data_IF_912514357720
#
_entry.id   IF_912514357720
#
_cell.length_a   1.000
_cell.length_b   1.000
_cell.length_c   1.000
_cell.angle_alpha   90.00
_cell.angle_beta   90.00
_cell.angle_gamma   90.00
#
_symmetry.space_group_name_H-M   'P 1'
#
loop_
_entity.id
_entity.type
_entity.pdbx_description
1 polymer ?
#
# COMPACT_ATOMS: atom_id res chain seq x y z
N UNK A 1 2.47 15.12 -2.71
CA UNK A 1 2.43 15.41 -1.33
C UNK A 1 2.60 13.88 -0.16
N UNK A 2 2.65 12.52 -1.26
CA UNK A 2 3.03 11.37 -0.67
C UNK A 2 4.21 11.50 -0.45
N UNK A 3 5.15 12.05 -1.06
CA UNK A 3 6.81 11.96 -0.29
C UNK A 3 7.10 12.78 0.81
N UNK A 4 6.19 13.61 1.70
CA UNK A 4 5.87 14.11 2.91
C UNK A 4 5.66 12.69 4.23
N UNK A 5 5.19 11.92 3.70
CA UNK A 5 4.90 10.93 4.45
C UNK A 5 5.82 9.54 4.86
N UNK A 6 6.86 10.05 4.04
CA UNK A 6 8.24 9.28 4.21
C UNK A 6 9.33 9.91 4.12
N UNK A 7 10.40 9.10 4.91
CA UNK A 7 11.60 9.78 4.93
C UNK A 7 12.95 9.08 4.15
N UNK A 8 13.84 10.18 4.15
CA UNK A 8 15.36 9.43 3.61
C UNK A 8 15.97 8.17 4.05
N UNK A 9 15.80 7.83 5.03
CA UNK A 9 16.03 6.51 5.28
C UNK A 9 15.22 5.50 5.28
N UNK A 10 13.94 5.44 4.67
CA UNK A 10 12.90 4.26 4.83
C UNK A 10 13.30 3.22 3.45
N UNK A 11 13.09 2.28 3.61
CA UNK A 11 12.73 1.51 2.31
C UNK A 11 11.03 0.89 2.23
N UNK A 12 10.94 1.41 0.84
CA UNK A 12 9.33 1.13 1.03
C UNK A 12 9.13 0.48 0.25
N UNK A 13 8.03 -0.78 0.19
CA UNK A 13 7.51 -1.04 -1.06
C UNK A 13 6.11 -0.76 -1.55
N UNK A 14 5.78 -0.75 -2.98
CA UNK A 14 4.87 -0.60 -3.07
C UNK A 14 3.90 -1.80 -3.61
N UNK A 15 2.75 -1.95 -2.88
CA UNK A 15 1.99 -2.99 -3.26
C UNK A 15 1.50 -3.08 -4.36
N UNK A 16 1.32 -1.81 -4.97
CA UNK A 16 0.23 -1.80 -6.43
C UNK A 16 0.87 -0.86 -7.17
N UNK A 17 1.98 -1.48 -7.20
CA UNK A 17 2.76 -0.23 -8.60
C UNK A 17 2.00 0.22 -9.87
N UNK A 18 0.96 -0.89 -10.41
CA UNK A 18 0.76 -0.18 -11.96
C UNK A 18 1.43 0.18 -12.62
N UNK A 19 1.37 1.52 -13.23
CA UNK A 19 2.13 1.84 -14.55
C UNK A 19 3.14 2.97 -13.43
N UNK A 20 3.90 2.59 -12.03
CA UNK A 20 5.09 3.12 -11.46
C UNK A 20 5.21 4.68 -11.37
N UNK A 21 3.85 5.07 -11.29
CA UNK A 21 3.70 6.73 -10.99
C UNK A 21 3.73 7.03 -9.39
N UNK A 22 3.44 6.88 -8.76
CA UNK A 22 3.81 6.66 -7.11
C UNK A 22 5.01 6.40 -6.98
N UNK A 23 5.28 4.61 -7.65
CA UNK A 23 6.77 4.50 -7.46
C UNK A 23 7.69 5.41 -7.64
N UNK A 24 7.74 6.09 -8.78
CA UNK A 24 8.53 6.86 -9.08
C UNK A 24 8.91 8.65 -8.09
N UNK A 25 7.62 9.05 -8.19
CA UNK A 25 8.05 9.78 -6.56
C UNK A 25 8.48 9.45 -5.37
N UNK A 26 7.98 8.15 -5.04
CA UNK A 26 8.46 7.88 -3.49
C UNK A 26 10.02 7.68 -3.80
N UNK A 27 10.28 7.13 -4.79
CA UNK A 27 12.04 6.60 -5.17
C UNK A 27 13.03 7.94 -5.16
N UNK A 28 12.62 9.20 -5.30
CA UNK A 28 12.63 10.30 -5.25
C UNK A 28 13.73 10.65 -3.90
N UNK A 29 12.99 10.72 -2.80
CA UNK A 29 13.08 10.50 -1.15
C UNK A 29 13.47 9.09 -0.55
N UNK A 30 13.22 8.38 -0.96
CA UNK A 30 13.47 7.29 -0.04
C UNK A 30 15.15 6.68 -0.33
N UNK A 31 15.07 5.56 0.48
CA UNK A 31 16.99 5.12 0.25
C UNK A 31 16.88 3.97 -0.56
N UNK A 32 15.87 3.02 -0.67
CA UNK A 32 15.14 1.85 -1.59
C UNK A 32 13.70 1.94 -1.89
N UNK A 33 13.61 1.53 -3.22
CA UNK A 33 12.18 1.28 -3.24
C UNK A 33 11.75 -0.17 -3.61
N UNK A 34 10.68 -0.82 -3.51
CA UNK A 34 10.28 -2.74 -3.64
C UNK A 34 9.05 -1.92 -4.65
N UNK A 35 9.09 -2.05 -5.93
CA UNK A 35 7.90 -2.04 -6.72
C UNK A 35 7.23 -3.60 -6.70
N UNK A 36 5.71 -3.37 -6.53
CA UNK A 36 5.29 -5.04 -6.67
C UNK A 36 4.12 -5.01 -7.78
N UNK A 37 3.93 -5.47 -8.55
CA UNK A 37 3.20 -5.71 -9.68
C UNK A 37 2.76 -6.79 -10.02
N UNK A 38 0.84 -7.55 -10.57
CA UNK A 38 1.00 -8.75 -11.02
C UNK A 38 1.17 -8.73 -12.60
N UNK A 39 0.72 -7.94 -13.08
CA UNK A 39 0.51 -7.46 -14.40
C UNK A 39 2.28 -7.69 -14.86
N UNK A 40 2.84 -8.17 -15.57
CA UNK A 40 4.18 -8.51 -16.59
C UNK A 40 4.39 -7.50 -17.22
N UNK A 41 2.75 -6.69 -17.93
CA UNK A 41 3.42 -5.86 -19.01
C UNK A 41 3.39 -4.32 -18.57
N UNK A 42 3.13 -4.08 -16.93
CA UNK A 42 2.93 -2.87 -16.64
C UNK A 42 4.33 -3.21 -15.81
N UNK A 43 5.02 -4.04 -15.01
CA UNK A 43 6.36 -4.23 -14.89
C UNK A 43 7.37 -3.96 -15.64
N UNK A 44 7.19 -4.66 -17.37
CA UNK A 44 8.31 -4.26 -18.33
C UNK A 44 8.09 -2.75 -18.65
N UNK A 45 6.68 -2.09 -18.41
CA UNK A 45 6.65 -0.17 -19.03
C UNK A 45 7.06 -0.02 -17.45
N UNK A 46 7.14 -0.68 -16.36
CA UNK A 46 7.36 0.64 -14.98
C UNK A 46 9.30 0.32 -15.02
N UNK A 47 9.95 -0.99 -15.27
CA UNK A 47 11.12 -0.69 -15.67
C UNK A 47 11.61 0.01 -16.76
N UNK A 48 11.24 0.08 -17.35
CA UNK A 48 11.71 0.63 -18.88
C UNK A 48 11.03 2.73 -18.47
N UNK A 49 10.57 3.11 -18.02
CA UNK A 49 10.23 4.43 -17.37
C UNK A 49 10.92 4.84 -16.38
N UNK A 50 11.21 3.62 -15.33
CA UNK A 50 12.44 4.36 -14.30
C UNK A 50 14.01 3.76 -14.84
N UNK A 51 14.63 3.26 -16.08
CA UNK A 51 15.28 3.41 -16.28
C UNK A 51 15.40 4.96 -17.20
N UNK A 52 14.69 4.81 -17.94
CA UNK A 52 14.84 6.45 -19.11
C UNK A 52 14.57 7.58 -17.85
N UNK A 53 13.93 7.34 -16.76
CA UNK A 53 14.49 8.50 -15.73
C UNK A 53 15.30 8.53 -14.81
N UNK A 54 16.29 7.52 -14.89
CA UNK A 54 17.56 7.69 -14.31
C UNK A 54 17.54 6.88 -12.81
N UNK A 55 16.21 6.52 -12.40
CA UNK A 55 15.98 5.80 -11.14
C UNK A 55 16.91 4.41 -11.17
N UNK A 56 17.41 4.64 -9.87
CA UNK A 56 18.72 3.50 -9.54
C UNK A 56 18.15 2.84 -8.04
N UNK A 57 17.33 3.30 -7.66
CA UNK A 57 16.91 2.73 -5.90
C UNK A 57 15.61 1.89 -6.01
N UNK A 58 15.60 1.38 -6.89
CA UNK A 58 14.05 0.79 -7.28
C UNK A 58 14.30 -0.76 -7.54
N UNK A 59 13.55 -2.07 -7.16
CA UNK A 59 13.39 -2.99 -7.29
C UNK A 59 12.49 -3.47 -7.96
N UNK A 60 12.39 -3.76 -8.98
CA UNK A 60 10.78 -4.60 -9.65
C UNK A 60 10.56 -5.98 -9.62
N UNK A 61 9.21 -6.44 -8.70
CA UNK A 61 9.03 -7.83 -8.53
C UNK A 61 7.51 -7.95 -9.39
N UNK A 62 7.43 -8.87 -10.26
CA UNK A 62 6.45 -9.18 -10.87
C UNK A 62 5.52 -9.91 -9.99
N UNK A 63 4.92 -9.51 -9.48
CA UNK A 63 4.45 -10.86 -8.08
C UNK A 63 3.38 -10.08 -7.63
N UNK A 64 2.28 -11.03 -7.15
CA UNK A 64 1.59 -10.43 -6.11
C UNK A 64 1.66 -10.55 -4.87
N UNK A 65 0.88 -8.71 -4.72
CA UNK A 65 1.40 -8.64 -3.25
C UNK A 65 0.82 -9.48 -1.82
N UNK A 66 0.08 -10.20 -2.20
CA UNK A 66 -0.96 -11.27 -0.94
C UNK A 66 -0.10 -12.65 -0.89
N UNK A 67 0.35 -13.05 -1.76
CA UNK A 67 1.01 -13.94 -2.26
C UNK A 67 2.45 -13.62 -1.84
N UNK A 68 3.09 -12.56 -2.18
CA UNK A 68 4.59 -12.24 -1.41
C UNK A 68 4.53 -12.08 -0.10
N UNK A 69 3.85 -11.54 0.31
CA UNK A 69 3.71 -10.90 2.36
C UNK A 69 3.51 -12.54 2.42
N UNK A 70 3.07 -13.18 2.03
CA UNK A 70 2.49 -14.83 2.62
C UNK A 70 3.62 -15.68 2.65
N UNK A 71 4.31 -16.09 1.07
CA UNK A 71 5.12 -17.07 0.49
C UNK A 71 6.45 -16.29 0.24
N UNK A 72 6.77 -15.64 0.15
CA UNK A 72 8.45 -14.73 0.30
C UNK A 72 9.16 -13.98 0.77
N UNK A 73 8.14 -13.95 2.18
CA UNK A 73 8.63 -12.75 3.01
C UNK A 73 10.02 -12.31 2.89
N UNK A 74 10.99 -13.00 3.03
CA UNK A 74 12.11 -12.60 2.61
C UNK A 74 12.56 -11.42 1.70
N UNK A 75 11.85 -11.46 0.85
CA UNK A 75 11.95 -10.64 -0.50
C UNK A 75 11.73 -8.75 -0.03
N UNK A 76 10.82 -8.98 1.14
CA UNK A 76 10.72 -7.67 1.34
C UNK A 76 11.60 -7.39 2.90
N UNK A 77 12.69 -8.10 3.02
CA UNK A 77 13.72 -7.64 4.14
C UNK A 77 14.41 -6.71 4.15
N UNK A 78 13.92 -5.62 5.28
CA UNK A 78 14.46 -4.43 5.97
C UNK A 78 13.35 -3.17 5.53
N UNK A 79 11.84 -3.47 5.22
CA UNK A 79 10.79 -3.11 4.78
C UNK A 79 10.52 -2.65 5.92
N UNK A 80 10.29 -0.97 5.75
CA UNK A 80 9.79 -0.52 7.18
C UNK A 80 8.64 0.39 7.04
N UNK A 81 8.20 0.53 5.37
CA UNK A 81 7.35 1.26 4.86
C UNK A 81 6.27 0.68 4.07
N UNK A 82 5.19 0.34 4.22
CA UNK A 82 3.94 0.00 2.81
C UNK A 82 3.43 0.98 1.99
N UNK A 83 3.59 0.81 0.75
CA UNK A 83 2.70 2.06 0.51
C UNK A 83 1.82 1.09 -1.04
N UNK A 84 0.45 1.52 -0.52
CA UNK A 84 -0.26 1.37 -1.67
C UNK A 84 -1.54 1.85 -2.13
N UNK A 85 -1.91 1.73 -3.58
CA UNK A 85 -2.97 2.51 -3.89
C UNK A 85 -3.90 1.48 -4.65
N UNK A 86 -4.67 0.68 -3.97
CA UNK A 86 -5.67 -0.22 -4.84
C UNK A 86 -6.46 0.27 -5.70
N UNK A 87 -6.71 -0.40 -6.71
CA UNK A 87 -7.53 -0.18 -7.33
C UNK A 87 -8.50 -0.55 -7.81
N UNK A 88 -9.94 -0.61 -7.90
CA UNK A 88 -11.18 -0.85 -7.90
C UNK A 88 -11.17 -1.83 -8.47
N UNK A 89 -12.13 -3.23 -8.09
CA UNK A 89 -12.68 -4.23 -9.14
C UNK A 89 -14.16 -3.20 -9.95
N UNK A 90 -13.48 -3.84 -10.44
CA UNK A 90 -14.59 -3.32 -12.03
C UNK A 90 -15.85 -3.56 -12.13
N UNK A 91 -16.70 -3.07 -12.85
CA UNK A 91 -18.07 -3.09 -12.93
C UNK A 91 -18.96 -3.09 -12.19
N UNK A 92 -19.66 -2.27 -11.68
CA UNK A 92 -21.07 -2.15 -10.98
C UNK A 92 -21.15 -0.83 -10.59
N UNK A 93 -21.91 -0.10 -11.29
CA UNK A 93 -22.92 1.45 -11.36
C UNK A 93 -22.67 1.49 -9.09
N UNK A 94 -22.83 0.40 -8.40
CA UNK A 94 -22.95 0.71 -7.01
C UNK A 94 -22.13 2.17 -7.01
N UNK A 95 -22.96 2.61 -5.90
CA UNK A 95 -22.51 4.45 -5.27
C UNK A 95 -21.71 3.68 -3.62
N UNK A 96 -21.63 2.88 -3.25
CA UNK A 96 -21.12 2.54 -2.35
C UNK A 96 -20.14 1.80 -2.33
N UNK A 97 -19.38 2.42 -1.91
CA UNK A 97 -17.60 1.80 -1.73
C UNK A 97 -17.62 1.41 -0.48
N UNK A 98 -16.39 0.08 -0.68
CA UNK A 98 -16.32 -0.77 0.70
C UNK A 98 -14.58 -1.21 0.25
N UNK A 99 -14.31 -1.40 1.19
CA UNK A 99 -12.77 -1.90 1.55
C UNK A 99 -12.55 -3.38 0.58
N UNK A 100 -14.06 -4.06 0.61
CA UNK A 100 -13.78 -5.61 -0.44
C UNK A 100 -13.60 -5.69 -2.04
N UNK A 101 -14.15 -4.07 -2.48
CA UNK A 101 -14.27 -3.27 -3.46
C UNK A 101 -12.82 -2.95 -4.23
N UNK A 102 -11.77 -3.01 -3.39
CA UNK A 102 -10.54 -3.07 -3.73
C UNK A 102 -9.58 -4.33 -4.22
N UNK A 103 -9.13 -3.66 -5.12
CA UNK A 103 -7.77 -4.68 -5.45
C UNK A 103 -6.59 -4.67 -5.45
N UNK A 104 -5.52 -4.61 -4.56
CA UNK A 104 -6.00 -6.41 -3.99
C UNK A 104 -6.95 -5.82 -2.69
N UNK A 105 -7.59 -6.63 -2.16
CA UNK A 105 -8.84 -6.68 -1.06
C UNK A 105 -8.29 -6.22 0.52
N UNK A 106 -8.54 -5.13 0.90
CA UNK A 106 -8.05 -4.48 1.99
C UNK A 106 -8.34 -5.78 3.49
N UNK A 107 -9.88 -6.30 3.12
CA UNK A 107 -9.76 -7.08 4.09
C UNK A 107 -8.64 -8.19 4.52
N UNK A 108 -8.17 -8.65 3.69
CA UNK A 108 -7.29 -9.75 3.61
C UNK A 108 -6.21 -9.53 3.35
N UNK A 109 -5.90 -7.95 3.15
CA UNK A 109 -4.34 -7.57 2.76
C UNK A 109 -3.93 -7.13 4.45
N UNK A 110 -4.75 -6.39 4.97
CA UNK A 110 -4.29 -5.55 6.19
C UNK A 110 -4.48 -6.21 7.30
N UNK A 111 -4.68 -7.37 7.84
CA UNK A 111 -4.20 -8.79 8.48
C UNK A 111 -2.63 -8.41 8.07
N UNK A 112 -2.36 -9.42 7.25
CA UNK A 112 -1.11 -9.03 7.05
C UNK A 112 -0.47 -8.32 6.99
N UNK A 113 -0.58 -7.26 6.58
CA UNK A 113 0.15 -6.34 7.08
C UNK A 113 0.22 -5.87 8.85
N UNK A 114 -0.52 -5.87 9.48
CA UNK A 114 -0.19 -6.07 10.49
C UNK A 114 0.90 -6.77 11.27
N UNK A 115 0.81 -8.20 10.87
CA UNK A 115 2.36 -8.86 11.05
C UNK A 115 3.25 -8.03 11.23
N UNK A 116 3.30 -7.55 9.82
CA UNK A 116 4.40 -6.93 9.17
C UNK A 116 5.29 -5.72 10.58
N UNK A 117 4.48 -5.24 11.22
CA UNK A 117 4.78 -4.00 12.01
C UNK A 117 5.07 -2.95 11.88
N UNK A 118 4.77 -3.17 10.60
CA UNK A 118 5.34 -1.25 9.48
C UNK A 118 4.49 0.00 9.52
N UNK A 119 5.14 0.70 8.99
CA UNK A 119 4.24 1.51 8.90
C UNK A 119 3.61 1.65 7.61
N UNK A 120 2.05 1.66 7.10
CA UNK A 120 1.37 1.49 6.23
C UNK A 120 0.73 2.85 5.48
N UNK A 121 0.97 3.34 4.33
CA UNK A 121 0.24 4.36 3.80
C UNK A 121 -0.51 3.76 2.50
N UNK A 122 -1.97 4.19 2.96
CA UNK A 122 -2.88 3.60 1.80
C UNK A 122 -3.98 4.61 0.84
N UNK A 123 -3.75 5.27 -0.06
CA UNK A 123 -4.08 5.85 -1.20
C UNK A 123 -5.55 4.90 -1.45
N UNK A 124 -6.82 5.97 -1.06
CA UNK A 124 -7.94 5.09 -1.04
C UNK A 124 -9.27 6.41 -1.46
N UNK A 125 -10.13 6.04 -2.11
CA UNK A 125 -11.27 6.71 -2.82
C UNK A 125 -11.61 8.05 -1.56
N UNK A 126 -11.77 9.18 -2.18
CA UNK A 126 -12.47 10.62 -1.64
C UNK A 126 -13.52 9.97 -1.12
N UNK A 127 -14.49 9.10 -1.68
CA UNK A 127 -15.85 8.59 -1.63
C UNK A 127 -16.20 7.48 0.02
N UNK A 128 -15.37 7.18 0.05
CA UNK A 128 -15.09 6.04 1.44
C UNK A 128 -15.02 6.98 2.92
N UNK A 129 -16.20 6.41 3.40
CA UNK A 129 -16.55 6.43 5.04
C UNK A 129 -15.20 6.70 5.45
N UNK A 130 -14.94 7.65 6.10
CA UNK A 130 -13.42 7.69 7.02
C UNK A 130 -13.86 7.12 8.10
N UNK A 131 -15.21 7.45 9.18
CA UNK A 131 -15.54 6.65 10.45
C UNK A 131 -15.48 5.33 10.23
N UNK A 132 -15.94 4.91 9.68
CA UNK A 132 -15.99 2.80 8.95
C UNK A 132 -14.66 2.34 8.72
N UNK A 133 -14.11 3.29 7.74
CA UNK A 133 -12.91 3.03 7.96
C UNK A 133 -11.72 2.80 8.73
N UNK A 134 -11.87 3.91 9.90
CA UNK A 134 -10.97 4.09 11.00
C UNK A 134 -11.64 2.49 12.44
N UNK A 135 -12.95 2.27 12.02
CA UNK A 135 -13.61 0.77 12.60
C UNK A 135 -12.88 -0.28 12.46
N UNK A 136 -12.40 -0.53 10.89
CA UNK A 136 -12.01 -1.46 10.28
C UNK A 136 -10.70 -1.77 10.00
N UNK A 137 -10.16 -0.86 10.51
CA UNK A 137 -8.16 -0.98 9.75
C UNK A 137 -7.90 -0.15 11.02
N UNK A 138 -7.49 -1.04 11.92
CA UNK A 138 -6.52 -1.16 13.55
C UNK A 138 -4.90 -0.36 12.85
N UNK A 139 -4.87 0.40 13.48
CA UNK A 139 -3.64 1.24 13.50
C UNK A 139 -2.99 2.10 13.26
N UNK A 140 -4.56 3.09 12.08
CA UNK A 140 -4.50 4.02 11.42
C UNK A 140 -4.31 5.48 12.66
N UNK A 141 -3.35 6.34 12.22
CA UNK A 141 -2.55 7.51 12.96
C UNK A 141 -3.36 8.39 12.73
N UNK A 142 -3.37 9.02 11.06
CA UNK A 142 -3.72 9.82 10.59
C UNK A 142 -4.22 9.69 8.79
N UNK A 143 -4.81 10.61 8.87
CA UNK A 143 -6.09 10.47 7.59
C UNK A 143 -5.88 11.99 6.64
N UNK A 144 -5.21 12.18 5.52
CA UNK A 144 -4.80 13.43 4.61
C UNK A 144 -6.10 13.33 3.91
N UNK A 145 -6.54 14.50 3.40
CA UNK A 145 -8.16 14.54 2.71
C UNK A 145 -7.35 15.69 1.73
N UNK A 146 -6.68 14.99 0.74
CA UNK A 146 -5.86 15.61 -0.50
C UNK A 146 -6.64 16.19 -1.58
N UNK A 147 -7.02 17.71 -1.42
CA UNK A 147 -7.79 18.66 -2.33
C UNK A 147 -6.94 19.16 -3.35
N UNK A 148 -7.21 19.37 -4.60
CA UNK A 148 -6.79 20.13 -5.41
C UNK A 148 -8.10 21.23 -6.34
N UNK A 149 -7.85 22.48 -6.23
CA UNK A 149 -8.66 23.58 -6.26
C UNK A 149 -9.95 23.21 -5.55
N UNK A 150 -10.63 22.26 -4.53
CA UNK A 150 -11.35 22.33 -3.49
C UNK A 150 -12.02 21.26 -4.18
N UNK A 151 -11.83 20.66 -4.87
CA UNK A 151 -12.46 18.77 -5.32
C UNK A 151 -11.57 18.02 -4.73
N UNK A 152 -11.96 16.87 -3.87
CA UNK A 152 -11.36 16.13 -2.75
C UNK A 152 -11.03 14.71 -3.99
N UNK A 153 -9.49 15.07 -4.34
CA UNK A 153 -8.91 14.03 -5.26
C UNK A 153 -8.96 12.53 -4.43
N UNK A 154 -8.02 12.48 -3.35
CA UNK A 154 -7.71 11.08 -2.78
C UNK A 154 -7.79 11.70 -1.10
N UNK A 155 -7.66 10.16 -0.53
CA UNK A 155 -7.70 9.72 0.85
C UNK A 155 -6.30 8.87 0.69
N UNK A 156 -5.85 10.33 1.83
CA UNK A 156 -4.15 8.73 2.29
C UNK A 156 -4.20 8.71 3.83
N UNK A 157 -4.72 7.32 4.03
CA UNK A 157 -4.74 6.85 5.31
C UNK A 157 -2.90 6.43 5.97
N UNK A 158 -2.62 7.00 6.94
CA UNK A 158 -1.44 7.06 7.77
C UNK A 158 -1.41 5.50 8.98
N UNK A 159 -1.15 4.84 8.60
CA UNK A 159 -0.75 3.54 10.22
C UNK A 159 0.10 3.48 10.62
N UNK A 160 0.51 3.40 11.44
CA UNK A 160 1.72 2.45 12.31
C UNK A 160 1.08 1.16 12.68
N UNK A 161 1.54 -0.07 12.58
CA UNK A 161 1.08 -1.10 13.25
C UNK A 161 1.95 -1.48 13.77
N UNK A 162 3.41 -1.06 14.54
CA UNK A 162 4.02 -2.16 15.54
C UNK A 162 2.89 -1.84 16.81
N UNK A 163 2.22 -1.06 17.52
CA UNK A 163 1.49 -1.31 18.87
C UNK A 163 0.61 -2.25 18.36
N UNK A 164 -0.17 -2.71 16.97
CA UNK A 164 -1.63 -3.78 16.53
C UNK A 164 -1.15 -4.70 17.23
N UNK A 165 -2.46 -5.12 18.31
CA UNK A 165 -1.96 -6.55 18.65
C UNK A 165 -1.95 -7.71 17.85
N UNK A 166 -1.09 -9.09 17.74
CA UNK A 166 -1.33 -9.64 16.83
C UNK A 166 -2.47 -10.40 17.06
N UNK A 167 -3.46 -10.78 16.63
CA UNK A 167 -4.61 -12.04 16.91
C UNK A 167 -4.33 -13.22 16.55
N UNK A 168 -3.58 -13.13 16.05
CA UNK A 168 -2.83 -14.88 15.37
C UNK A 168 -2.55 -15.86 16.68
N UNK A 169 -2.21 -15.43 17.56
CA UNK A 169 -1.57 -15.69 18.92
C UNK A 169 -2.73 -16.53 19.73
N UNK A 170 -4.32 -16.35 19.41
CA UNK A 170 -5.28 -16.65 20.72
C UNK A 170 -5.90 -18.03 20.14
N UNK A 171 -5.61 -18.69 18.59
CA UNK A 171 -5.92 -20.09 19.01
C UNK A 171 -5.62 -21.35 19.31
N UNK A 172 -4.66 -20.93 20.52
CA UNK A 172 -4.37 -21.95 20.87
C UNK A 172 -5.10 -22.28 22.78
N UNK A 173 -5.87 -22.19 22.78
CA UNK A 173 -6.95 -22.25 24.16
C UNK A 173 -8.44 -23.13 23.36
N UNK A 174 -7.41 -24.19 23.48
CA UNK A 174 -8.70 -25.22 23.09
C UNK A 174 -8.43 -26.02 24.87
N UNK A 175 -10.03 -25.96 25.44
CA UNK A 175 -9.92 -26.90 26.59
C UNK A 175 -9.88 -28.36 26.65
#
# INVERSE_FOLDING_TARGET
YKQRLVDGEDIVCDLTGGLGADSYFLSLKVSRLIYVERNASYCDVAAYNMEQLGVRNIQILDDNAVALLIERPEKLSGVNVFYMDPARRGAGNRRVFALEDCEPDLNELWPLLCRSKCKVIAKLSPMLDIRRLLLQLPGIREVHVVSVRNDCKELLLVADLSCVPDDSKNDDVVP
#
